data_IF_724395293511
#
_entry.id   IF_724395293511
#
_cell.length_a   1.000
_cell.length_b   1.000
_cell.length_c   1.000
_cell.angle_alpha   90.00
_cell.angle_beta   90.00
_cell.angle_gamma   90.00
#
_symmetry.space_group_name_H-M   'P 1'
#
loop_
_entity.id
_entity.type
_entity.pdbx_description
1 polymer ?
#
# COMPACT_ATOMS: atom_id res chain seq x y z
N UNK A 1 7.15 -1.04 16.25
CA UNK A 1 6.55 0.04 15.33
C UNK A 1 6.55 -0.87 13.93
N UNK A 2 7.42 -1.63 13.63
CA UNK A 2 6.91 -2.10 11.98
C UNK A 2 5.89 -2.87 12.19
N UNK A 3 5.15 -3.71 12.98
CA UNK A 3 3.74 -4.34 13.00
C UNK A 3 2.72 -3.34 12.75
N UNK A 4 3.19 -2.15 13.49
CA UNK A 4 1.63 -1.24 13.11
C UNK A 4 1.87 -0.33 12.01
N UNK A 5 3.00 0.04 11.63
CA UNK A 5 2.91 0.28 10.02
C UNK A 5 2.10 -0.75 8.69
N UNK A 6 2.73 -1.83 9.30
CA UNK A 6 1.92 -3.30 8.52
C UNK A 6 0.51 -3.07 8.38
N UNK A 7 0.11 -3.44 10.07
CA UNK A 7 -1.31 -3.16 9.76
C UNK A 7 -2.22 -2.07 9.13
N UNK A 8 -1.94 -0.42 9.60
CA UNK A 8 -2.10 0.85 9.00
C UNK A 8 -2.19 0.48 7.51
N UNK A 9 -0.72 -0.09 6.82
CA UNK A 9 -0.81 -0.69 5.29
C UNK A 9 -2.34 -1.63 5.00
N UNK A 10 -2.28 -2.51 5.82
CA UNK A 10 -3.29 -3.52 5.28
C UNK A 10 -4.47 -2.68 5.70
N UNK A 11 -4.97 -2.00 6.65
CA UNK A 11 -6.59 -1.50 6.93
C UNK A 11 -6.41 -0.30 5.35
N UNK A 12 -5.52 0.21 5.40
CA UNK A 12 -5.83 1.51 4.11
C UNK A 12 -5.82 0.32 2.72
N UNK A 13 -5.06 -0.37 2.31
CA UNK A 13 -5.28 -0.91 1.14
C UNK A 13 -6.75 -1.65 1.17
N UNK A 14 -7.07 -2.35 2.39
CA UNK A 14 -8.83 -3.34 1.91
C UNK A 14 -9.73 -2.11 2.57
N UNK A 15 -9.79 -0.87 2.73
CA UNK A 15 -10.71 -0.11 2.90
C UNK A 15 -10.68 0.22 1.57
N UNK A 16 -9.73 1.01 0.95
CA UNK A 16 -9.72 1.46 -0.31
C UNK A 16 -10.28 0.38 -1.48
N UNK A 17 -10.32 -0.38 -1.14
CA UNK A 17 -10.47 -2.34 -2.22
C UNK A 17 -11.91 -1.94 -2.28
N UNK A 18 -12.63 -1.30 -0.79
CA UNK A 18 -14.03 -1.54 -0.62
C UNK A 18 -14.70 -0.33 -1.15
N UNK A 19 -13.76 0.87 -1.29
CA UNK A 19 -14.39 2.04 -1.15
C UNK A 19 -14.26 2.05 -3.13
N UNK A 20 -13.37 1.52 -4.07
CA UNK A 20 -13.05 1.80 -5.23
C UNK A 20 -13.78 0.07 -5.83
N UNK A 21 -14.31 -0.77 -4.99
CA UNK A 21 -15.55 -1.57 -6.06
C UNK A 21 -17.05 -0.92 -6.19
N UNK A 22 -16.33 0.11 -6.98
CA UNK A 22 -17.46 0.34 -7.83
C UNK A 22 -17.60 0.40 -9.61
N UNK A 23 -18.88 0.24 -9.94
CA UNK A 23 -18.46 0.64 -11.56
C UNK A 23 -18.18 1.96 -12.29
N UNK A 24 -17.59 2.74 -11.28
CA UNK A 24 -17.63 4.45 -11.52
C UNK A 24 -15.97 4.31 -12.55
N UNK A 25 -16.03 5.10 -12.83
CA UNK A 25 -14.53 5.18 -13.86
C UNK A 25 -13.60 6.56 -13.85
N UNK A 26 -12.32 6.78 -13.36
CA UNK A 26 -11.67 7.90 -13.53
C UNK A 26 -10.31 7.69 -14.44
N UNK A 27 -10.24 8.71 -15.62
CA UNK A 27 -9.50 8.64 -16.64
C UNK A 27 -10.16 7.98 -17.63
N UNK A 28 -11.32 7.51 -17.73
CA UNK A 28 -11.60 6.20 -18.61
C UNK A 28 -11.30 4.88 -17.94
N UNK A 29 -10.78 5.15 -16.91
CA UNK A 29 -10.28 3.39 -16.67
C UNK A 29 -11.75 2.97 -15.20
N UNK A 30 -11.43 2.00 -15.36
CA UNK A 30 -12.60 1.39 -13.46
C UNK A 30 -11.60 1.99 -12.26
N UNK A 31 -12.22 2.18 -11.36
CA UNK A 31 -11.99 3.04 -10.10
C UNK A 31 -11.30 1.91 -9.37
N UNK A 32 -11.62 0.70 -9.93
CA UNK A 32 -10.63 -0.66 -9.14
C UNK A 32 -9.71 -1.16 -9.71
N UNK A 33 -9.67 -0.74 -10.92
CA UNK A 33 -8.08 -0.80 -11.89
C UNK A 33 -7.02 0.67 -11.19
N UNK A 34 -7.61 1.04 -11.25
CA UNK A 34 -6.69 2.76 -10.61
C UNK A 34 -6.22 2.25 -8.97
N UNK A 35 -6.87 1.82 -8.29
CA UNK A 35 -7.23 1.58 -7.20
C UNK A 35 -5.94 0.27 -7.23
N UNK A 36 -6.32 -0.92 -7.91
CA UNK A 36 -4.83 -1.48 -7.59
C UNK A 36 -3.41 -1.28 -7.88
N UNK A 37 -3.33 -0.31 -9.11
CA UNK A 37 -2.18 -0.10 -9.63
C UNK A 37 -1.57 0.81 -8.42
N UNK A 38 -2.47 1.83 -7.96
CA UNK A 38 -1.75 2.58 -6.91
C UNK A 38 -1.45 1.49 -5.17
N UNK A 39 -2.73 0.38 -4.97
CA UNK A 39 -2.24 -0.25 -3.93
C UNK A 39 -0.98 -0.98 -4.25
N UNK A 40 0.07 -1.48 -5.17
CA UNK A 40 1.18 -2.25 -5.43
C UNK A 40 2.37 -0.72 -5.12
N UNK A 41 2.30 0.14 -5.57
CA UNK A 41 3.37 1.07 -4.88
C UNK A 41 3.15 1.71 -3.21
N UNK A 42 1.74 1.53 -3.11
CA UNK A 42 1.60 1.93 -1.84
C UNK A 42 2.13 0.58 -0.73
N UNK A 43 1.87 -0.50 -1.02
CA UNK A 43 2.51 -1.72 -0.52
C UNK A 43 4.16 -1.36 -1.22
N UNK A 44 4.73 -1.54 -1.62
CA UNK A 44 5.74 -1.14 -2.21
C UNK A 44 7.18 -0.41 -1.34
N UNK A 45 6.46 0.86 -1.07
CA UNK A 45 6.74 1.72 -0.66
C UNK A 45 6.89 1.98 1.03
N UNK A 46 5.93 1.16 1.70
CA UNK A 46 5.63 0.61 2.71
C UNK A 46 6.63 -0.24 3.12
N UNK A 47 6.28 -1.28 2.16
CA UNK A 47 7.82 -2.47 2.39
C UNK A 47 9.33 -1.62 2.66
N UNK A 48 9.68 -0.45 1.68
CA UNK A 48 10.71 -0.42 1.86
C UNK A 48 11.10 0.83 2.82
N UNK A 49 9.94 1.49 3.30
CA UNK A 49 9.98 2.05 4.52
C UNK A 49 10.44 1.38 5.66
N UNK A 50 9.49 0.09 5.79
CA UNK A 50 9.66 -0.96 6.64
C UNK A 50 11.10 -1.58 6.79
N UNK A 51 11.99 -1.72 5.74
CA UNK A 51 13.03 -2.47 5.12
C UNK A 51 13.93 -1.15 5.90
N UNK A 52 13.89 0.27 5.43
CA UNK A 52 14.81 1.39 5.88
C UNK A 52 14.69 1.38 7.57
N UNK A 53 13.72 1.20 7.97
CA UNK A 53 13.34 1.64 9.87
C UNK A 53 13.79 0.04 10.09
N UNK A 54 14.40 -0.99 9.49
CA UNK A 54 15.27 -2.16 10.28
C UNK A 54 16.38 -1.80 10.76
N UNK A 55 17.00 -1.65 11.76
CA UNK A 55 18.35 -1.12 12.46
C UNK A 55 18.61 -2.49 11.83
N UNK A 56 18.07 -3.91 11.96
CA UNK A 56 19.22 -4.79 11.53
C UNK A 56 19.80 -5.14 9.94
N UNK A 57 19.08 -3.96 8.84
CA UNK A 57 19.35 -3.83 7.90
C UNK A 57 20.84 -2.73 7.65
N UNK A 58 20.43 -1.62 8.50
CA UNK A 58 22.00 -0.54 8.84
C UNK A 58 22.96 -1.48 9.08
N UNK A 59 23.02 -2.52 9.90
CA UNK A 59 24.51 -3.18 10.26
C UNK A 59 25.56 -3.78 9.11
N UNK A 60 24.57 -3.74 8.15
CA UNK A 60 25.34 -4.41 6.79
C UNK A 60 25.59 -3.67 5.62
N UNK A 61 25.32 -2.15 5.38
CA UNK A 61 26.06 -1.10 4.76
C UNK A 61 27.28 -0.22 5.32
#
# INVERSE_FOLDING_TARGET
MRGVIVFIMVAIVFAGSIACNSDRTVFGLPVFFVWNVFSVFLIAGGMWLVFQLDPRNRDKS
#
